data_IF_284426793581
#
_entry.id   IF_284426793581
#
_cell.length_a   1.000
_cell.length_b   1.000
_cell.length_c   1.000
_cell.angle_alpha   90.00
_cell.angle_beta   90.00
_cell.angle_gamma   90.00
#
_symmetry.space_group_name_H-M   'P 1'
#
loop_
_entity.id
_entity.type
_entity.pdbx_description
1 polymer ?
#
# COMPACT_ATOMS: atom_id res chain seq x y z
N UNK A 1 -4.93 14.97 16.93
CA UNK A 1 -4.75 12.98 16.39
C UNK A 1 -3.70 13.43 15.25
N UNK A 2 -2.43 12.92 15.59
CA UNK A 2 -1.45 12.87 14.41
C UNK A 2 -2.24 12.23 13.08
N UNK A 3 -1.55 12.60 11.84
CA UNK A 3 -2.07 11.48 10.81
C UNK A 3 -1.96 10.21 10.41
N UNK A 4 -0.64 9.74 11.33
CA UNK A 4 -0.16 8.45 11.88
C UNK A 4 -1.30 7.83 12.67
N UNK A 5 -1.53 8.32 13.93
CA UNK A 5 -2.83 7.76 14.82
C UNK A 5 -4.24 7.33 13.95
N UNK A 6 -4.75 8.45 13.17
CA UNK A 6 -5.63 8.30 12.50
C UNK A 6 -5.62 6.84 11.70
N UNK A 7 -4.44 7.01 11.49
CA UNK A 7 -4.58 5.52 10.10
C UNK A 7 -4.21 4.04 11.21
N UNK A 8 -3.16 4.26 12.39
CA UNK A 8 -3.41 3.24 13.31
C UNK A 8 -4.74 3.05 13.58
N UNK A 9 -5.81 3.77 14.51
CA UNK A 9 -7.03 3.42 14.47
C UNK A 9 -7.58 2.68 13.74
N UNK A 10 -7.57 3.47 12.34
CA UNK A 10 -8.39 2.74 11.19
C UNK A 10 -8.22 1.52 11.11
N UNK A 11 -6.56 0.94 11.02
CA UNK A 11 -6.53 -0.44 10.79
C UNK A 11 -6.55 -1.32 12.27
N UNK A 12 -6.34 -0.84 13.39
CA UNK A 12 -6.93 -1.39 14.43
C UNK A 12 -8.68 -1.94 14.43
N UNK A 13 -9.35 -1.13 14.07
CA UNK A 13 -10.52 -1.16 13.80
C UNK A 13 -11.03 -1.84 12.38
N UNK A 14 -10.29 -1.76 11.12
CA UNK A 14 -10.51 -2.70 10.45
C UNK A 14 -9.92 -4.28 10.46
N UNK A 15 -8.90 -4.42 11.46
CA UNK A 15 -8.85 -6.01 11.49
C UNK A 15 -9.42 -6.50 12.76
N UNK A 16 -10.08 -5.98 13.85
CA UNK A 16 -10.91 -6.22 14.52
C UNK A 16 -12.39 -6.23 14.04
N UNK A 17 -12.91 -6.13 13.02
CA UNK A 17 -13.83 -6.27 12.25
C UNK A 17 -13.70 -7.40 11.35
N UNK A 18 -12.82 -7.54 10.82
CA UNK A 18 -12.22 -8.80 10.45
C UNK A 18 -11.61 -10.15 10.77
N UNK A 19 -11.57 -9.55 12.25
CA UNK A 19 -11.12 -11.22 12.95
C UNK A 19 -12.85 -11.84 13.69
N UNK A 20 -13.59 -10.58 13.99
CA UNK A 20 -15.30 -11.02 14.42
C UNK A 20 -15.98 -11.50 13.30
N UNK A 21 -15.70 -10.79 11.98
CA UNK A 21 -16.34 -12.03 10.76
C UNK A 21 -15.62 -13.03 10.80
N UNK A 22 -14.40 -13.24 10.69
CA UNK A 22 -13.42 -14.46 10.67
C UNK A 22 -13.76 -15.54 11.73
N UNK A 23 -14.37 -15.43 12.78
CA UNK A 23 -14.29 -16.26 14.07
C UNK A 23 -15.37 -16.92 13.56
N UNK A 24 -16.10 -17.11 12.32
CA UNK A 24 -17.26 -18.18 11.82
C UNK A 24 -16.77 -18.54 10.86
N UNK A 25 -15.39 -18.48 10.28
CA UNK A 25 -15.07 -18.73 8.78
C UNK A 25 -13.19 -19.10 8.83
N UNK A 26 -12.76 -20.09 9.11
CA UNK A 26 -11.14 -20.68 9.68
C UNK A 26 -10.46 -19.66 8.62
N UNK A 27 -10.65 -19.06 7.28
CA UNK A 27 -9.68 -18.66 6.60
C UNK A 27 -10.45 -16.99 6.01
N UNK A 28 -9.84 -15.44 6.18
CA UNK A 28 -9.18 -14.80 5.44
C UNK A 28 -9.13 -13.39 5.63
N UNK A 29 -8.29 -12.91 5.81
CA UNK A 29 -8.04 -11.75 4.76
C UNK A 29 -6.84 -11.77 3.71
N UNK A 30 -6.58 -12.61 3.18
CA UNK A 30 -6.24 -12.91 1.99
C UNK A 30 -6.36 -14.04 0.97
N UNK A 31 -7.17 -13.78 -0.34
CA UNK A 31 -7.20 -15.03 -1.04
C UNK A 31 -6.08 -15.60 -1.39
N UNK A 32 -5.60 -16.89 -0.69
CA UNK A 32 -4.50 -17.28 -0.77
C UNK A 32 -3.56 -17.29 -2.46
N UNK A 33 -5.26 -16.83 -3.93
CA UNK A 33 -5.02 -16.41 -4.58
C UNK A 33 -4.42 -15.44 -5.39
N UNK A 34 -4.94 -14.07 -4.42
CA UNK A 34 -4.96 -13.08 -4.84
C UNK A 34 -3.29 -12.17 -4.18
N UNK A 35 -2.89 -13.11 -3.40
CA UNK A 35 -1.51 -12.35 -2.44
C UNK A 35 -0.43 -13.16 -3.79
N UNK A 36 -0.47 -14.31 -4.18
CA UNK A 36 0.37 -15.27 -4.94
C UNK A 36 0.70 -14.10 -6.45
N UNK A 37 -0.63 -13.68 -6.93
CA UNK A 37 -0.67 -12.99 -7.99
C UNK A 37 0.19 -11.63 -7.63
N UNK A 38 0.24 -10.65 -6.85
CA UNK A 38 0.16 -9.07 -6.36
C UNK A 38 2.18 -9.50 -5.90
N UNK A 39 2.50 -10.72 -5.08
CA UNK A 39 3.68 -11.00 -4.69
C UNK A 39 4.15 -11.27 -6.29
N UNK A 40 3.90 -11.91 -7.17
CA UNK A 40 4.33 -12.22 -8.30
C UNK A 40 4.45 -10.98 -9.29
N UNK A 41 4.01 -10.05 -9.46
CA UNK A 41 3.81 -8.56 -10.11
C UNK A 41 4.78 -7.60 -8.75
N UNK A 42 4.77 -8.09 -7.86
CA UNK A 42 5.57 -7.28 -7.00
C UNK A 42 7.10 -7.39 -7.34
N UNK A 43 7.69 -8.83 -7.60
CA UNK A 43 8.51 -9.46 -7.98
C UNK A 43 9.29 -9.25 -9.48
N UNK A 44 8.24 -8.96 -10.24
CA UNK A 44 8.39 -8.58 -11.73
C UNK A 44 8.51 -7.15 -11.88
N UNK A 45 8.02 -5.97 -11.16
CA UNK A 45 7.90 -5.21 -11.32
C UNK A 45 8.41 -4.35 -10.06
N UNK A 46 9.00 -4.33 -9.15
CA UNK A 46 9.90 -3.59 -8.05
C UNK A 46 10.94 -2.89 -8.77
N UNK A 47 11.54 -3.46 -9.07
CA UNK A 47 13.21 -2.54 -9.84
C UNK A 47 12.87 -1.41 -10.66
N UNK A 48 11.65 -1.86 -11.72
CA UNK A 48 11.23 -0.82 -12.12
C UNK A 48 10.27 0.57 -11.67
N UNK A 49 9.87 -0.15 -10.52
CA UNK A 49 8.87 1.12 -9.52
C UNK A 49 10.00 1.83 -8.68
N UNK A 50 11.22 1.16 -8.27
CA UNK A 50 12.42 2.05 -7.42
C UNK A 50 13.23 2.83 -8.14
N UNK A 51 12.60 3.02 -9.89
CA UNK A 51 13.65 3.84 -10.68
C UNK A 51 12.82 5.22 -10.72
N UNK A 52 11.70 5.33 -10.27
CA UNK A 52 11.01 6.55 -10.10
C UNK A 52 10.73 7.43 -8.75
N UNK A 53 10.99 8.80 -9.13
CA UNK A 53 11.46 9.92 -7.69
C UNK A 53 10.64 9.68 -6.92
N UNK A 54 11.00 9.42 -5.63
CA UNK A 54 11.27 9.63 -4.58
C UNK A 54 10.45 8.65 -3.88
N UNK A 55 10.21 7.21 -4.79
CA UNK A 55 9.78 5.99 -4.75
C UNK A 55 11.08 5.50 -3.68
N UNK A 56 10.56 4.35 -2.44
CA UNK A 56 11.50 4.01 -1.19
C UNK A 56 11.33 2.60 -1.34
N UNK A 57 10.28 2.21 -1.30
CA UNK A 57 9.83 0.45 -1.51
C UNK A 57 8.31 0.17 -2.26
N UNK A 58 7.98 -1.08 -2.42
CA UNK A 58 6.87 -2.00 -2.67
C UNK A 58 6.74 -2.85 -1.78
N UNK A 59 5.61 -3.07 -1.69
CA UNK A 59 4.65 -4.13 -0.97
C UNK A 59 3.58 -4.77 -1.40
N UNK A 60 2.99 -5.98 -1.23
CA UNK A 60 1.69 -6.43 -0.88
C UNK A 60 1.10 -5.75 0.01
N UNK A 61 -0.68 -5.09 -0.30
CA UNK A 61 -1.10 -4.67 0.84
C UNK A 61 -2.48 -4.48 0.71
N UNK A 62 -3.40 -3.90 1.62
CA UNK A 62 -4.44 -3.42 1.13
C UNK A 62 -4.56 -2.35 1.39
N UNK A 63 -5.28 -1.33 -0.38
CA UNK A 63 -5.74 -0.28 -0.53
C UNK A 63 -6.39 0.39 0.49
N UNK A 64 -5.77 1.97 0.91
CA UNK A 64 -6.42 2.75 1.75
C UNK A 64 -7.10 3.67 0.88
N UNK A 65 -8.25 4.50 1.00
CA UNK A 65 -9.11 5.26 0.66
C UNK A 65 -9.94 6.51 1.89
N UNK A 66 -9.35 7.72 2.12
CA UNK A 66 -9.52 8.94 2.49
C UNK A 66 -9.66 8.01 3.94
N UNK A 67 -8.46 7.85 4.17
CA UNK A 67 -7.91 7.08 5.58
C UNK A 67 -8.37 5.84 6.14
N UNK A 68 -9.06 5.06 5.14
CA UNK A 68 -9.95 4.16 5.39
C UNK A 68 -9.47 2.16 4.81
N UNK A 69 -8.74 1.27 5.41
CA UNK A 69 -8.90 0.23 4.64
C UNK A 69 -10.02 0.14 3.64
N UNK A 70 -9.90 -0.54 2.84
CA UNK A 70 -10.37 -0.62 1.56
C UNK A 70 -11.27 -2.13 1.71
N UNK A 71 -10.72 -3.36 2.14
CA UNK A 71 -10.08 -4.58 1.73
C UNK A 71 -9.99 -4.74 0.63
N UNK A 72 -9.79 -4.11 -1.02
CA UNK A 72 -9.19 -4.56 -1.95
C UNK A 72 -7.89 -4.61 -1.87
N UNK A 73 -7.28 -5.97 -2.25
CA UNK A 73 -5.56 -6.29 -2.47
C UNK A 73 -5.10 -5.54 -3.34
N UNK A 74 -3.95 -5.00 -3.10
CA UNK A 74 -3.02 -3.80 -4.34
C UNK A 74 -1.58 -3.72 -4.28
N UNK A 75 -0.61 -3.24 -5.10
CA UNK A 75 0.28 -3.23 -4.83
C UNK A 75 0.37 -1.77 -3.88
N UNK A 76 1.74 -2.13 -3.04
CA UNK A 76 1.27 -0.62 -1.98
C UNK A 76 2.71 -0.25 -2.57
N UNK A 77 3.29 0.93 -3.20
CA UNK A 77 4.28 1.90 -3.32
C UNK A 77 4.57 3.04 -2.14
N UNK A 78 5.53 2.43 -1.51
CA UNK A 78 6.00 3.88 -0.52
C UNK A 78 6.81 5.17 -1.19
N UNK A 79 6.83 6.23 -1.01
CA UNK A 79 7.51 7.58 -1.20
C UNK A 79 7.86 8.08 0.04
N UNK A 80 8.85 8.63 -0.35
CA UNK A 80 9.20 10.20 0.59
C UNK A 80 8.25 11.32 0.92
N UNK A 81 7.33 11.94 0.04
CA UNK A 81 6.63 12.18 -0.36
C UNK A 81 5.37 12.74 -1.23
N UNK A 82 4.47 12.98 -1.10
CA UNK A 82 2.97 12.67 -2.38
C UNK A 82 3.26 14.44 -2.60
N UNK A 83 3.78 14.39 -4.31
CA UNK A 83 3.91 15.53 -5.11
C UNK A 83 2.80 15.65 -6.02
N UNK A 84 1.83 16.88 -6.01
CA UNK A 84 0.93 16.95 -6.60
C UNK A 84 0.97 16.75 -8.40
N UNK A 85 0.04 15.68 -9.06
CA UNK A 85 0.31 15.64 -10.46
C UNK A 85 0.82 16.97 -11.13
N UNK A 86 0.08 18.29 -11.13
CA UNK A 86 0.90 19.16 -11.74
C UNK A 86 2.15 19.59 -11.67
N UNK A 87 2.71 18.96 -10.87
CA UNK A 87 4.14 19.64 -10.30
C UNK A 87 5.32 17.84 -10.47
N UNK A 88 4.83 17.07 -11.57
CA UNK A 88 5.22 15.90 -11.65
C UNK A 88 5.53 15.95 -12.73
N UNK A 89 6.49 15.45 -13.93
CA UNK A 89 6.71 15.15 -15.16
C UNK A 89 6.13 13.46 -15.62
N UNK A 90 5.76 13.74 -17.06
CA UNK A 90 4.89 12.75 -17.34
C UNK A 90 5.53 11.27 -16.85
N UNK A 91 7.12 11.34 -17.17
CA UNK A 91 7.73 9.98 -16.28
C UNK A 91 7.63 9.60 -15.17
N UNK A 92 7.37 10.49 -14.37
CA UNK A 92 7.30 10.63 -12.85
C UNK A 92 5.88 10.25 -11.87
N UNK A 93 4.93 10.18 -13.20
CA UNK A 93 3.54 9.82 -12.67
C UNK A 93 3.60 8.06 -12.57
N UNK A 94 3.34 7.32 -11.02
CA UNK A 94 3.11 6.19 -10.72
C UNK A 94 1.88 5.62 -11.74
N UNK A 95 1.91 4.43 -12.49
CA UNK A 95 0.54 3.97 -12.83
C UNK A 95 -0.52 3.59 -11.70
N UNK A 96 -1.76 3.71 -12.51
CA UNK A 96 -3.09 3.82 -11.45
C UNK A 96 -3.50 2.00 -10.91
N UNK A 97 -2.54 1.03 -12.33
CA UNK A 97 -2.66 -0.12 -12.07
C UNK A 97 -1.39 -1.11 -12.85
N UNK A 98 -1.22 -2.25 -12.20
CA UNK A 98 -0.80 -2.91 -12.70
C UNK A 98 -1.18 -4.34 -13.27
N UNK A 99 -1.39 -4.82 -14.50
CA UNK A 99 -1.96 -5.59 -15.01
C UNK A 99 -2.90 -5.87 -14.05
N UNK A 100 -3.60 -5.08 -14.04
CA UNK A 100 -5.15 -4.66 -13.57
C UNK A 100 -5.03 -4.82 -12.01
N UNK A 101 -3.88 -4.77 -11.59
CA UNK A 101 -4.01 -4.78 -9.99
C UNK A 101 -3.82 -3.25 -9.35
N UNK A 102 -4.73 -2.86 -8.35
CA UNK A 102 -4.44 -1.55 -8.02
C UNK A 102 -2.95 -1.09 -7.16
N UNK A 103 -2.79 0.28 -7.65
CA UNK A 103 -1.45 0.84 -7.06
C UNK A 103 -2.21 1.57 -6.10
N UNK A 104 -1.48 1.46 -4.67
CA UNK A 104 -1.80 2.77 -3.96
C UNK A 104 -0.22 3.31 -3.30
N UNK A 105 -0.56 4.50 -3.09
CA UNK A 105 0.75 5.22 -2.81
C UNK A 105 0.86 5.67 -1.46
N UNK A 106 1.35 5.49 -1.14
CA UNK A 106 1.75 5.83 0.24
C UNK A 106 2.99 7.03 1.09
N UNK A 107 2.71 7.63 1.65
CA UNK A 107 3.53 8.77 2.36
C UNK A 107 4.01 7.92 3.32
N UNK A 108 5.33 7.93 3.47
CA UNK A 108 6.23 7.55 4.95
C UNK A 108 7.17 8.71 5.52
N UNK A 109 7.24 9.58 4.92
CA UNK A 109 8.36 10.92 5.11
C UNK A 109 10.03 10.86 5.12
N UNK A 110 10.58 11.17 5.91
CA UNK A 110 11.90 10.88 5.73
C UNK A 110 12.17 9.52 6.64
N UNK A 111 13.01 8.19 5.82
CA UNK A 111 13.15 7.10 6.44
C UNK A 111 14.35 7.51 6.94
N UNK A 112 14.84 7.43 8.62
CA UNK A 112 16.22 7.61 8.66
C UNK A 112 16.70 6.48 10.02
N UNK A 113 17.74 6.04 9.68
CA UNK A 113 18.46 4.81 10.77
C UNK A 113 18.59 5.58 12.63
N UNK A 114 17.96 4.63 12.54
CA UNK A 114 17.65 4.39 14.68
C UNK A 114 19.31 4.74 14.96
N UNK A 115 19.58 5.89 15.22
CA UNK A 115 21.18 6.12 16.00
C UNK A 115 21.06 5.32 17.25
N UNK A 116 21.84 3.96 17.30
CA UNK A 116 21.68 3.36 19.14
C UNK A 116 22.63 4.21 19.97
#
# INVERSE_FOLDING_TARGET
MAEGERRRQAWEEFFSQSEAAEKGARDAPMSRIDDARIAALRMKYEAELMRYPNVIGVSEGIRMKRGKPTGEPCLVVYVKQKVPRARLGKGEVLPRKIEGVPVDVVEVGAVEALSG
#
